data_IF_265195771484
#
_entry.id   IF_265195771484
#
_cell.length_a   1.000
_cell.length_b   1.000
_cell.length_c   1.000
_cell.angle_alpha   90.00
_cell.angle_beta   90.00
_cell.angle_gamma   90.00
#
_symmetry.space_group_name_H-M   'P 1'
#
loop_
_entity.id
_entity.type
_entity.pdbx_description
1 polymer ?
#
# COMPACT_ATOMS: atom_id res chain seq x y z
N UNK A 1 -11.88 -4.41 7.20
CA UNK A 1 -12.59 -5.24 8.62
C UNK A 1 -13.22 -6.55 7.88
N UNK A 2 -12.99 -7.92 8.41
CA UNK A 2 -13.72 -8.65 7.60
C UNK A 2 -14.89 -8.75 8.57
N UNK A 3 -15.81 -9.00 8.34
CA UNK A 3 -16.87 -9.31 8.81
C UNK A 3 -16.86 -10.49 9.98
N UNK A 4 -16.20 -11.71 9.06
CA UNK A 4 -16.02 -12.77 9.78
C UNK A 4 -14.68 -12.90 9.53
N UNK A 5 -14.07 -13.55 10.92
CA UNK A 5 -12.76 -13.85 11.32
C UNK A 5 -12.16 -14.88 10.06
N UNK A 6 -11.05 -14.58 9.28
CA UNK A 6 -10.53 -16.01 8.12
C UNK A 6 -10.11 -16.52 9.04
N UNK A 7 -9.39 -17.99 8.65
CA UNK A 7 -9.05 -19.05 9.15
C UNK A 7 -7.64 -18.39 9.65
N UNK A 8 -6.92 -17.60 8.63
CA UNK A 8 -5.62 -17.27 8.91
C UNK A 8 -5.56 -15.47 7.74
N UNK A 9 -4.68 -14.54 8.14
CA UNK A 9 -4.60 -13.40 7.36
C UNK A 9 -3.73 -13.80 6.18
N UNK A 10 -3.10 -14.65 6.29
CA UNK A 10 -2.09 -15.24 4.93
C UNK A 10 -3.41 -15.18 3.46
N UNK A 11 -2.52 -14.77 2.79
CA UNK A 11 -3.18 -14.48 1.32
C UNK A 11 -3.01 -15.31 0.16
N UNK A 12 -2.68 -15.10 -0.86
CA UNK A 12 -2.59 -15.50 -1.95
C UNK A 12 -0.51 -15.55 -2.27
N UNK A 13 -0.23 -14.20 -2.03
CA UNK A 13 1.29 -14.00 -1.71
C UNK A 13 2.17 -13.99 -2.98
N UNK A 14 1.26 -12.98 -4.18
CA UNK A 14 1.35 -12.77 -5.17
C UNK A 14 2.53 -12.02 -5.28
N UNK A 15 2.62 -10.87 -4.46
CA UNK A 15 3.36 -9.81 -4.48
C UNK A 15 3.87 -9.64 -2.87
N UNK A 16 5.19 -9.95 -2.62
CA UNK A 16 5.93 -9.68 -1.12
C UNK A 16 5.85 -8.45 -0.28
N UNK A 17 4.59 -8.01 -0.77
CA UNK A 17 4.35 -6.43 0.16
C UNK A 17 2.85 -6.11 0.35
N UNK A 18 2.14 -5.61 0.89
CA UNK A 18 0.93 -5.44 1.20
C UNK A 18 0.52 -3.97 0.31
N UNK A 19 -0.99 -4.09 -0.21
CA UNK A 19 -1.51 -3.25 -0.82
C UNK A 19 -2.98 -2.71 0.30
N UNK A 20 -2.70 -1.41 0.11
CA UNK A 20 -4.04 -0.46 0.36
C UNK A 20 -4.73 -0.03 -0.59
N UNK A 21 -5.93 -0.74 -1.43
CA UNK A 21 -6.74 -0.71 -1.84
C UNK A 21 -7.67 0.39 -1.46
N UNK A 22 -7.91 1.93 -2.94
CA UNK A 22 -8.83 2.76 -2.43
C UNK A 22 -8.59 3.84 -1.47
N UNK A 23 -7.08 3.65 -1.28
CA UNK A 23 -6.27 4.73 -0.28
C UNK A 23 -7.20 6.24 -0.82
N UNK A 24 -7.33 7.12 0.05
CA UNK A 24 -8.17 8.16 0.23
C UNK A 24 -7.01 9.12 1.43
N UNK A 25 -6.62 10.01 0.55
CA UNK A 25 -5.86 11.63 1.42
C UNK A 25 -7.03 12.13 2.41
N UNK A 26 -6.07 12.05 3.54
CA UNK A 26 -7.18 13.21 4.26
C UNK A 26 -7.38 14.41 3.75
N UNK A 27 -8.65 14.52 4.49
CA UNK A 27 -9.40 15.72 4.32
C UNK A 27 -9.13 16.88 5.14
N UNK A 28 -8.19 17.77 5.26
CA UNK A 28 -7.78 19.31 6.21
C UNK A 28 -8.74 19.21 6.65
N UNK A 29 -9.69 19.18 6.26
CA UNK A 29 -11.13 20.18 6.90
C UNK A 29 -12.07 19.52 7.49
N UNK A 30 -12.05 18.15 7.53
CA UNK A 30 -12.60 17.02 8.35
C UNK A 30 -12.74 17.28 9.75
N UNK A 31 -13.62 17.05 10.57
CA UNK A 31 -13.98 17.60 11.86
C UNK A 31 -13.91 15.86 12.50
N UNK A 32 -13.85 14.78 11.60
CA UNK A 32 -14.12 13.53 12.09
C UNK A 32 -12.51 13.27 12.81
N UNK A 33 -12.74 12.76 13.55
CA UNK A 33 -11.13 12.81 14.99
C UNK A 33 -11.27 10.99 15.00
N UNK A 34 -11.60 10.31 14.30
CA UNK A 34 -10.86 9.04 14.77
C UNK A 34 -9.71 9.45 13.27
N UNK A 35 -8.65 7.62 13.28
CA UNK A 35 -7.48 8.04 12.66
C UNK A 35 -7.23 7.93 11.10
N UNK A 36 -6.49 9.00 10.44
CA UNK A 36 -6.69 8.89 8.58
C UNK A 36 -6.36 7.68 8.65
N UNK A 37 -6.18 6.72 6.95
CA UNK A 37 -5.49 6.14 5.91
C UNK A 37 -4.01 6.20 6.58
N UNK A 38 -3.65 7.34 6.34
CA UNK A 38 -1.87 7.13 7.08
C UNK A 38 -2.05 6.61 8.23
N UNK A 39 -1.91 7.30 9.20
CA UNK A 39 -1.91 6.94 10.76
C UNK A 39 -2.25 5.54 10.85
N UNK A 40 -3.08 4.88 10.35
CA UNK A 40 -3.41 3.40 10.32
C UNK A 40 -2.18 2.50 9.83
N UNK A 41 -1.78 3.08 8.50
CA UNK A 41 -0.53 2.14 7.78
C UNK A 41 0.78 2.01 8.73
N UNK A 42 0.85 3.66 8.88
CA UNK A 42 2.04 4.24 9.73
C UNK A 42 1.88 3.00 10.77
N UNK A 43 0.82 3.13 11.89
CA UNK A 43 0.61 2.07 13.08
C UNK A 43 0.87 0.85 12.31
N UNK A 44 0.58 0.15 11.32
CA UNK A 44 0.38 -1.32 11.25
C UNK A 44 2.15 -1.45 10.98
N UNK A 45 2.99 -0.77 10.16
CA UNK A 45 4.21 -0.99 9.73
C UNK A 45 4.86 -0.89 11.41
N UNK A 46 4.42 -0.38 12.35
CA UNK A 46 4.85 -0.44 13.44
C UNK A 46 5.27 -1.69 13.70
N UNK A 47 3.58 -2.49 13.53
CA UNK A 47 3.95 -3.85 13.87
C UNK A 47 5.13 -5.02 13.75
N UNK A 48 5.65 -4.96 12.49
CA UNK A 48 7.02 -5.41 12.04
C UNK A 48 6.61 -6.78 11.32
N UNK A 49 5.20 -6.98 11.42
CA UNK A 49 5.16 -8.01 10.17
C UNK A 49 4.99 -7.64 8.92
N UNK A 50 5.42 -6.43 8.45
CA UNK A 50 5.52 -6.18 7.14
C UNK A 50 6.02 -4.66 7.37
N UNK A 51 6.83 -4.50 5.79
CA UNK A 51 7.70 -3.30 5.99
C UNK A 51 7.51 -2.38 5.23
N UNK A 52 6.67 -2.90 4.03
CA UNK A 52 5.89 -2.32 3.05
C UNK A 52 4.84 -2.16 2.37
N UNK A 53 3.90 -0.94 2.23
CA UNK A 53 2.25 -1.02 2.32
C UNK A 53 2.46 0.04 0.74
N UNK A 54 2.22 -0.64 -0.26
CA UNK A 54 1.86 0.00 -1.41
C UNK A 54 0.37 0.73 -1.46
N UNK A 55 -0.51 1.68 -1.59
CA UNK A 55 -1.45 2.21 -1.54
C UNK A 55 -1.76 3.09 -2.76
N UNK A 56 -3.10 2.38 -3.66
CA UNK A 56 -3.71 2.78 -4.66
C UNK A 56 -5.05 3.40 -4.60
N UNK A 57 -5.30 4.79 -4.95
CA UNK A 57 -5.90 5.15 -5.14
C UNK A 57 -7.08 4.94 -6.20
N UNK A 58 -8.10 4.88 -6.34
CA UNK A 58 -9.26 4.96 -7.16
C UNK A 58 -8.79 5.16 -8.65
N UNK A 59 -8.65 4.32 -9.47
CA UNK A 59 -8.81 4.23 -11.41
C UNK A 59 -6.67 4.52 -10.68
N UNK A 60 -6.26 3.60 -10.02
CA UNK A 60 -4.84 3.19 -9.57
C UNK A 60 -4.75 1.56 -9.87
N UNK A 61 -3.77 0.88 -10.86
CA UNK A 61 -3.65 -0.29 -10.87
C UNK A 61 -1.93 -0.44 -10.80
N UNK A 62 -1.90 -1.71 -10.24
CA UNK A 62 -0.36 -2.23 -10.22
C UNK A 62 -0.26 -3.50 -11.18
N UNK A 63 0.46 -3.15 -12.68
CA UNK A 63 0.50 -4.71 -13.45
C UNK A 63 2.30 -5.14 -12.92
N UNK A 64 1.83 -6.24 -12.74
CA UNK A 64 2.60 -7.11 -12.29
C UNK A 64 2.68 -7.92 -13.63
N UNK A 65 4.13 -8.42 -13.98
CA UNK A 65 4.48 -9.64 -15.06
C UNK A 65 6.11 -9.80 -15.37
N UNK A 66 5.27 -11.19 -14.31
CA UNK A 66 7.11 -11.87 -13.97
C UNK A 66 7.65 -10.94 -12.58
N UNK A 67 9.08 -10.83 -13.16
CA UNK A 67 10.11 -9.56 -12.42
C UNK A 67 9.57 -8.61 -12.45
N UNK A 68 8.73 -8.00 -13.43
CA UNK A 68 8.19 -6.56 -13.76
C UNK A 68 7.16 -6.09 -12.70
N UNK A 69 7.32 -4.84 -12.54
CA UNK A 69 5.97 -4.03 -11.95
C UNK A 69 5.83 -2.98 -11.90
N UNK A 70 4.38 -2.53 -13.15
CA UNK A 70 4.18 -0.90 -13.21
C UNK A 70 3.43 -0.52 -12.50
N UNK A 71 3.37 0.72 -12.51
CA UNK A 71 2.23 1.69 -11.68
C UNK A 71 1.77 1.93 -12.90
N UNK A 72 0.16 1.66 -13.20
CA UNK A 72 -0.96 1.90 -14.46
C UNK A 72 -1.90 2.38 -14.07
N UNK A 73 -2.57 3.56 -14.64
CA UNK A 73 -3.88 3.72 -14.43
C UNK A 73 -3.68 5.68 -14.57
N UNK A 74 -4.74 6.07 -13.91
CA UNK A 74 -4.81 7.56 -14.13
C UNK A 74 -4.64 8.38 -12.88
N UNK A 75 -3.93 8.27 -12.20
CA UNK A 75 -4.01 8.49 -10.63
C UNK A 75 -2.43 7.77 -9.71
N UNK A 76 -2.10 9.07 -9.25
CA UNK A 76 -0.32 8.99 -8.22
C UNK A 76 -0.65 7.42 -7.59
N UNK A 77 0.40 6.93 -6.92
CA UNK A 77 -0.31 5.83 -5.57
C UNK A 77 0.78 6.68 -4.93
N UNK A 78 0.18 5.93 -3.36
CA UNK A 78 1.45 6.64 -2.55
C UNK A 78 2.32 5.57 -1.66
N UNK A 79 3.64 5.10 -1.64
CA UNK A 79 4.44 3.92 -0.80
C UNK A 79 4.81 4.42 0.67
N UNK A 80 4.60 3.33 1.58
CA UNK A 80 4.69 3.76 2.42
C UNK A 80 5.79 2.38 2.96
N UNK A 81 7.09 2.64 3.46
CA UNK A 81 8.35 2.10 3.93
C UNK A 81 8.19 2.16 5.43
N UNK A 82 8.69 1.45 6.11
CA UNK A 82 8.87 1.27 7.35
C UNK A 82 10.26 2.02 7.90
N UNK A 83 10.36 3.33 8.55
CA UNK A 83 11.03 4.38 9.11
C UNK A 83 11.57 5.10 8.00
N UNK A 84 10.56 5.32 6.84
CA UNK A 84 10.87 6.69 5.30
C UNK A 84 9.53 7.13 5.58
N UNK A 85 9.88 8.44 5.19
CA UNK A 85 8.90 9.45 5.17
C UNK A 85 7.93 8.76 3.74
N UNK A 86 6.55 8.80 3.32
CA UNK A 86 5.41 8.16 2.55
C UNK A 86 6.03 9.30 1.25
N UNK A 87 5.92 8.11 0.37
CA UNK A 87 6.50 8.64 -1.65
C UNK A 87 5.45 9.01 -1.94
N UNK A 88 4.66 9.73 -2.79
CA UNK A 88 4.39 9.83 -4.04
C UNK A 88 5.06 9.07 -5.48
N UNK A 89 4.02 8.34 -6.38
CA UNK A 89 4.68 7.77 -7.06
C UNK A 89 3.61 7.83 -8.29
N UNK A 90 4.11 8.41 -9.60
CA UNK A 90 3.87 9.15 -10.68
C UNK A 90 3.61 7.60 -11.65
N UNK A 91 2.13 7.89 -12.56
CA UNK A 91 1.84 6.63 -13.63
C UNK A 91 2.86 6.72 -14.06
N UNK A 92 3.35 5.37 -14.42
CA UNK A 92 3.82 4.70 -15.12
C UNK A 92 5.57 4.59 -14.22
N UNK A 93 6.28 4.87 -13.00
CA UNK A 93 7.03 4.30 -11.95
C UNK A 93 6.98 3.14 -12.38
N UNK A 94 8.40 2.58 -12.27
CA UNK A 94 9.06 1.05 -12.49
C UNK A 94 8.70 0.45 -11.04
N UNK A 95 8.47 -0.24 -10.60
CA UNK A 95 7.75 -0.91 -9.13
C UNK A 95 8.96 -2.09 -8.48
N UNK A 96 9.73 -2.83 -9.82
CA UNK A 96 10.53 -3.77 -9.92
C UNK A 96 10.84 -4.29 -8.41
N UNK A 97 11.42 -3.05 -8.21
CA UNK A 97 12.48 -3.21 -6.88
C UNK A 97 11.62 -3.98 -5.31
N UNK A 98 10.24 -3.60 -5.42
CA UNK A 98 9.53 -4.36 -4.51
C UNK A 98 9.27 -5.97 -4.73
N UNK A 99 9.61 -6.28 -5.92
CA UNK A 99 9.35 -7.83 -6.08
C UNK A 99 10.55 -8.53 -5.29
N UNK A 100 11.92 -7.83 -4.88
CA UNK A 100 12.53 -8.66 -4.49
C UNK A 100 12.77 -8.40 -2.89
N UNK A 101 12.76 -9.82 -2.45
CA UNK A 101 12.36 -10.28 -0.92
C UNK A 101 13.75 -10.02 -0.97
N UNK A 102 14.09 -8.48 0.55
CA UNK A 102 14.87 -8.41 1.69
C UNK A 102 15.31 -10.01 2.22
N UNK A 103 16.44 -10.17 1.70
CA UNK A 103 17.19 -11.53 2.33
C UNK A 103 17.36 -11.09 4.16
#
# INVERSE_FOLDING_TARGET
MPIVYPPSFTALDLVPFNINPHYLDHDPESKHKGETREERILQYLEIGSVETVLCLREGGTLLVNGDSAILKGIIKAKLFQKDEIPKELEVGTDLSFLLKIAK
#
